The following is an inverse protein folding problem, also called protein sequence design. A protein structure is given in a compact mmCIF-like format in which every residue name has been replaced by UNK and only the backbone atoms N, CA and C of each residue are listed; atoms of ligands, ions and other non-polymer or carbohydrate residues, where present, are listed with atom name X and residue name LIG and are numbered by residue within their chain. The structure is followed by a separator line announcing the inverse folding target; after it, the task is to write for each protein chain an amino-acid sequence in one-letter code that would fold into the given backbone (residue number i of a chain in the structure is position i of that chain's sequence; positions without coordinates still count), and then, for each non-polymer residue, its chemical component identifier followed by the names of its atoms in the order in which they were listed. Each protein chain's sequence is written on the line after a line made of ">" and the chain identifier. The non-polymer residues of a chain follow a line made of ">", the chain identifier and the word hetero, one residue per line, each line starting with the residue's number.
data_IF_459037517631
#
_entry.id   IF_459037517631
#
_cell.length_a   1.000
_cell.length_b   1.000
_cell.length_c   1.000
_cell.angle_alpha   90.00
_cell.angle_beta   90.00
_cell.angle_gamma   90.00
#
_symmetry.space_group_name_H-M   'P 1'
#
loop_
_entity.id
_entity.type
_entity.pdbx_description
1 polymer ?
#
# COMPACT_ATOMS: atom_id res chain seq x y z
N UNK A 1 -7.53 -16.33 -23.16
CA UNK A 1 -7.21 -16.16 -24.94
C UNK A 1 -7.52 -14.16 -24.84
N UNK A 2 -8.42 -13.84 -24.36
CA UNK A 2 -8.74 -12.57 -24.33
C UNK A 2 -7.81 -11.12 -24.01
N UNK A 3 -7.40 -11.76 -22.35
CA UNK A 3 -6.30 -11.01 -21.74
C UNK A 3 -4.65 -10.88 -22.35
N UNK A 4 -4.26 -12.11 -23.02
CA UNK A 4 -3.21 -12.33 -23.39
C UNK A 4 -3.27 -11.50 -25.06
N UNK A 5 -4.34 -11.14 -26.04
CA UNK A 5 -4.25 -10.57 -27.10
C UNK A 5 -4.48 -9.24 -26.33
N UNK A 6 -4.83 -8.67 -25.52
CA UNK A 6 -4.95 -7.04 -25.09
C UNK A 6 -3.51 -6.92 -24.62
N UNK A 7 -2.78 -7.79 -23.70
CA UNK A 7 -1.53 -7.32 -22.99
C UNK A 7 -0.42 -7.53 -24.16
N UNK A 8 -0.79 -8.05 -25.23
CA UNK A 8 0.30 -7.98 -26.39
C UNK A 8 0.03 -6.79 -27.45
N UNK A 9 -0.95 -6.83 -27.56
CA UNK A 9 -1.71 -5.25 -28.67
C UNK A 9 -0.92 -3.79 -27.40
N UNK A 10 -0.86 -4.06 -26.43
CA UNK A 10 -0.38 -2.83 -25.36
C UNK A 10 0.90 -2.18 -25.37
N UNK A 11 1.84 -3.38 -25.72
CA UNK A 11 3.49 -3.02 -25.66
C UNK A 11 4.07 -2.95 -24.52
N UNK A 12 3.51 -2.66 -23.45
CA UNK A 12 3.12 -2.60 -22.36
C UNK A 12 4.30 -3.48 -21.61
N UNK A 13 4.45 -4.57 -21.86
CA UNK A 13 5.20 -5.81 -21.85
C UNK A 13 6.54 -6.21 -22.71
N UNK A 14 6.88 -5.33 -23.07
CA UNK A 14 8.33 -5.56 -24.04
C UNK A 14 9.72 -4.89 -23.02
N UNK A 15 9.28 -4.45 -22.34
CA UNK A 15 10.96 -3.99 -21.38
C UNK A 15 11.90 -4.53 -21.18
N UNK A 16 13.26 -5.02 -21.02
CA UNK A 16 14.23 -5.05 -20.63
C UNK A 16 13.82 -6.16 -19.17
N UNK A 17 12.88 -5.62 -18.14
CA UNK A 17 12.94 -6.42 -17.26
C UNK A 17 12.05 -7.46 -17.14
N UNK A 18 11.00 -7.52 -18.38
CA UNK A 18 9.81 -8.41 -18.26
C UNK A 18 10.49 -9.21 -19.54
N UNK A 19 11.56 -9.09 -20.18
CA UNK A 19 12.72 -10.10 -21.01
C UNK A 19 12.85 -10.95 -20.22
N UNK A 20 13.43 -10.66 -19.22
CA UNK A 20 14.18 -11.31 -18.04
C UNK A 20 13.51 -12.68 -17.78
N UNK A 21 12.11 -12.93 -17.71
CA UNK A 21 11.22 -13.57 -17.47
C UNK A 21 11.03 -15.12 -18.61
N UNK A 22 11.72 -14.65 -19.89
CA UNK A 22 11.82 -15.28 -20.94
C UNK A 22 12.94 -16.29 -20.90
N UNK A 23 13.80 -16.54 -19.72
CA UNK A 23 14.82 -17.35 -19.70
C UNK A 23 14.03 -18.16 -18.91
N UNK A 24 12.96 -17.81 -17.54
CA UNK A 24 12.07 -18.80 -16.62
C UNK A 24 11.39 -19.86 -17.53
N UNK A 25 10.98 -19.45 -18.98
CA UNK A 25 9.99 -20.29 -19.65
C UNK A 25 10.37 -21.29 -19.91
N UNK A 26 12.19 -21.53 -20.16
CA UNK A 26 12.79 -22.26 -21.15
C UNK A 26 13.45 -23.34 -19.78
N UNK A 27 13.43 -24.66 -19.75
CA UNK A 27 14.43 -25.36 -18.89
C UNK A 27 15.73 -25.12 -18.96
N UNK A 28 16.40 -25.12 -17.82
CA UNK A 28 17.61 -24.97 -17.85
C UNK A 28 18.72 -25.51 -18.81
N UNK A 29 18.77 -26.60 -19.53
CA UNK A 29 19.59 -27.54 -20.35
C UNK A 29 18.77 -26.77 -21.59
N UNK A 30 18.09 -25.58 -21.94
CA UNK A 30 17.54 -25.26 -23.07
C UNK A 30 18.50 -24.19 -22.93
N UNK A 31 18.79 -23.32 -22.07
CA UNK A 31 19.51 -22.12 -21.51
C UNK A 31 21.06 -22.07 -21.62
N UNK A 32 21.22 -23.56 -21.35
CA UNK A 32 22.81 -23.82 -21.46
C UNK A 32 23.36 -23.74 -23.00
N UNK A 33 22.35 -24.79 -24.17
CA UNK A 33 22.57 -25.17 -25.16
C UNK A 33 22.55 -24.05 -26.26
N UNK A 34 21.35 -23.00 -25.90
CA UNK A 34 21.23 -21.74 -26.71
C UNK A 34 21.88 -20.34 -26.19
N UNK A 35 22.48 -20.27 -25.23
CA UNK A 35 23.24 -19.18 -24.50
C UNK A 35 21.65 -18.20 -24.17
N UNK A 36 22.10 -17.67 -23.25
CA UNK A 36 20.90 -16.80 -22.31
C UNK A 36 20.91 -15.38 -23.95
N UNK A 37 21.80 -14.76 -23.83
CA UNK A 37 21.52 -13.64 -25.65
C UNK A 37 20.51 -14.31 -26.07
N UNK A 38 20.99 -15.22 -27.26
CA UNK A 38 19.59 -16.28 -28.14
C UNK A 38 18.52 -16.48 -27.20
N UNK A 39 18.26 -16.69 -25.89
CA UNK A 39 17.17 -16.93 -25.51
C UNK A 39 16.42 -15.51 -25.18
N UNK A 40 17.35 -14.67 -24.92
CA UNK A 40 16.61 -12.59 -24.93
C UNK A 40 16.14 -12.42 -26.02
N UNK A 41 16.81 -12.82 -26.94
CA UNK A 41 16.22 -12.13 -28.37
C UNK A 41 15.67 -13.26 -29.20
N UNK A 42 14.57 -13.72 -28.21
CA UNK A 42 13.65 -15.09 -28.96
C UNK A 42 12.53 -14.26 -29.28
N UNK A 43 12.36 -14.51 -30.75
CA UNK A 43 11.10 -13.76 -31.78
C UNK A 43 9.91 -13.81 -31.32
N UNK A 44 9.60 -14.59 -30.01
CA UNK A 44 8.35 -14.86 -29.25
C UNK A 44 8.47 -14.32 -27.97
N UNK A 45 9.33 -13.70 -27.54
CA UNK A 45 9.83 -13.42 -25.69
C UNK A 45 8.87 -12.73 -25.68
N UNK A 46 8.25 -11.54 -25.90
CA UNK A 46 7.09 -10.72 -25.71
C UNK A 46 5.99 -11.75 -25.17
N UNK A 47 5.66 -12.74 -26.08
CA UNK A 47 4.24 -13.94 -26.07
C UNK A 47 4.88 -14.76 -25.06
N UNK A 48 6.15 -15.39 -24.91
CA UNK A 48 6.47 -16.41 -24.06
C UNK A 48 6.44 -15.15 -22.67
N UNK A 49 6.86 -14.41 -22.18
CA UNK A 49 6.97 -13.43 -20.68
C UNK A 49 5.34 -12.92 -20.51
N UNK A 50 4.52 -12.63 -21.79
CA UNK A 50 3.29 -12.33 -21.16
C UNK A 50 2.21 -13.68 -20.58
N UNK A 51 2.46 -15.15 -21.53
CA UNK A 51 2.02 -15.79 -21.05
C UNK A 51 2.78 -16.74 -19.50
N UNK A 52 4.05 -16.67 -19.30
CA UNK A 52 4.46 -16.67 -18.02
C UNK A 52 3.62 -15.75 -17.12
N UNK A 53 4.09 -14.83 -17.53
CA UNK A 53 3.56 -13.43 -15.88
C UNK A 53 2.19 -13.63 -16.22
N UNK A 54 1.35 -13.98 -17.28
CA UNK A 54 -0.22 -14.51 -16.94
C UNK A 54 -0.34 -15.35 -15.98
N UNK A 55 0.22 -16.66 -16.04
CA UNK A 55 0.36 -17.83 -15.83
C UNK A 55 0.66 -18.09 -13.91
N UNK A 56 2.10 -17.04 -13.56
CA UNK A 56 2.23 -17.07 -12.59
C UNK A 56 1.30 -16.13 -11.67
N UNK A 57 0.50 -15.06 -12.22
CA UNK A 57 -0.64 -14.26 -11.37
C UNK A 57 -1.85 -14.66 -11.24
N UNK A 58 -2.10 -15.85 -12.33
CA UNK A 58 -3.15 -16.17 -11.98
C UNK A 58 -3.21 -17.63 -11.16
N UNK A 59 -2.39 -17.70 -11.36
CA UNK A 59 -1.80 -19.49 -10.11
C UNK A 59 -1.99 -18.58 -8.61
N UNK A 60 -1.22 -17.34 -8.30
CA UNK A 60 -1.03 -16.74 -7.23
C UNK A 60 -2.26 -16.62 -7.02
N UNK A 61 -3.41 -15.26 -8.08
CA UNK A 61 -4.04 -14.56 -7.63
C UNK A 61 -5.53 -15.16 -7.59
N UNK A 62 -6.00 -16.27 -8.55
CA UNK A 62 -7.06 -16.58 -9.28
C UNK A 62 -7.29 -15.58 -10.80
N UNK A 63 -7.33 -16.11 -11.60
CA UNK A 63 -7.95 -14.97 -12.57
C UNK A 63 -9.05 -14.28 -12.76
N UNK A 64 -10.03 -14.66 -11.72
CA UNK A 64 -10.76 -13.45 -11.55
C UNK A 64 -10.42 -12.26 -11.32
N UNK A 65 -9.24 -12.37 -10.18
CA UNK A 65 -8.48 -11.25 -9.18
C UNK A 65 -8.14 -10.27 -10.33
N UNK A 66 -7.77 -10.48 -11.77
CA UNK A 66 -7.16 -9.75 -11.99
C UNK A 66 -7.95 -8.86 -13.29
N UNK A 67 -9.17 -9.65 -13.33
CA UNK A 67 -10.54 -9.13 -14.06
C UNK A 67 -10.76 -8.13 -13.54
N UNK A 68 -10.98 -7.85 -12.12
CA UNK A 68 -11.62 -7.63 -11.03
C UNK A 68 -11.06 -6.26 -11.03
N UNK A 69 -9.74 -6.29 -10.77
CA UNK A 69 -8.74 -5.25 -10.40
C UNK A 69 -8.74 -4.24 -11.53
N UNK A 70 -8.94 -4.61 -12.59
CA UNK A 70 -8.80 -3.95 -13.80
C UNK A 70 -10.18 -3.25 -14.07
N UNK A 71 -11.37 -4.20 -14.16
CA UNK A 71 -12.97 -3.70 -13.68
C UNK A 71 -12.85 -2.29 -12.59
N UNK A 72 -12.44 -2.57 -11.28
CA UNK A 72 -12.57 -1.53 -10.48
C UNK A 72 -11.42 -0.60 -10.61
N UNK A 73 -10.56 -0.58 -11.06
CA UNK A 73 -9.73 0.87 -11.15
C UNK A 73 -9.71 1.16 -12.38
N UNK A 74 -10.48 0.64 -13.37
CA UNK A 74 -10.45 1.00 -15.02
C UNK A 74 -9.63 1.13 -15.73
N UNK A 75 -8.14 0.54 -15.01
CA UNK A 75 -7.08 0.34 -15.93
C UNK A 75 -7.08 -0.56 -16.47
N UNK A 76 -5.92 -0.82 -17.91
CA UNK A 76 -6.17 -1.81 -18.77
C UNK A 76 -5.54 -2.71 -18.28
N UNK A 77 -5.60 -4.59 -18.58
CA UNK A 77 -5.39 -5.31 -18.13
C UNK A 77 -3.38 -5.31 -17.69
N UNK A 78 -3.11 -4.90 -18.80
CA UNK A 78 -1.37 -4.83 -19.18
C UNK A 78 -0.76 -4.31 -17.99
N UNK A 79 -1.45 -2.83 -17.33
CA UNK A 79 -0.87 -2.36 -16.38
C UNK A 79 -1.26 -2.60 -14.83
N UNK A 80 -2.60 -3.70 -14.73
CA UNK A 80 -2.98 -4.57 -13.63
C UNK A 80 -1.79 -5.46 -13.47
N UNK A 81 -1.35 -6.59 -14.77
CA UNK A 81 -0.81 -7.12 -14.35
C UNK A 81 0.91 -6.84 -14.29
N UNK A 82 1.35 -5.23 -14.95
CA UNK A 82 2.33 -5.05 -14.68
C UNK A 82 2.74 -4.52 -13.12
N UNK A 83 1.25 -4.00 -12.67
CA UNK A 83 1.52 -3.30 -10.96
C UNK A 83 1.49 -4.76 -10.29
N UNK A 84 1.22 -6.02 -10.42
CA UNK A 84 0.98 -6.74 -9.55
C UNK A 84 2.25 -7.30 -9.62
N UNK A 85 3.28 -7.54 -10.58
CA UNK A 85 4.36 -8.01 -11.28
C UNK A 85 5.24 -7.23 -9.93
N UNK A 86 5.10 -5.98 -10.49
CA UNK A 86 6.27 -5.05 -9.42
C UNK A 86 6.11 -5.51 -8.00
N UNK A 87 4.72 -5.69 -7.30
CA UNK A 87 4.51 -5.99 -6.19
C UNK A 87 5.00 -7.54 -5.77
N UNK A 88 4.56 -8.35 -6.41
CA UNK A 88 5.22 -9.66 -6.28
C UNK A 88 6.68 -9.88 -6.22
N UNK A 89 7.18 -9.25 -7.24
CA UNK A 89 9.14 -9.05 -7.32
C UNK A 89 9.77 -8.44 -6.02
N UNK A 90 8.79 -6.89 -6.13
CA UNK A 90 9.80 -5.81 -4.12
C UNK A 90 9.65 -6.17 -3.59
N UNK A 91 8.62 -7.55 -3.14
CA UNK A 91 8.62 -8.73 -2.04
C UNK A 91 8.67 -9.82 -1.56
N UNK A 92 9.79 -10.07 -2.71
CA UNK A 92 9.98 -11.73 -2.87
C UNK A 92 9.49 -12.02 -2.79
N UNK A 93 8.19 -12.07 -2.99
CA UNK A 93 6.97 -13.23 -2.72
C UNK A 93 6.91 -14.54 -3.64
N UNK A 94 7.74 -14.46 -4.48
CA UNK A 94 8.40 -15.69 -5.25
C UNK A 94 8.72 -16.74 -4.36
N UNK A 95 10.19 -16.42 -3.53
CA UNK A 95 10.64 -17.20 -2.64
C UNK A 95 9.93 -17.59 -1.31
N UNK A 96 8.92 -17.14 -1.02
CA UNK A 96 7.99 -17.29 -0.53
C UNK A 96 7.11 -18.15 -0.78
N UNK A 97 6.35 -18.17 -1.63
CA UNK A 97 5.60 -18.73 -2.48
C UNK A 97 6.45 -20.04 -2.85
N UNK A 98 7.12 -20.37 -3.22
CA UNK A 98 7.82 -21.67 -3.71
C UNK A 98 8.53 -22.38 -2.33
N UNK A 99 8.77 -21.80 -1.12
CA UNK A 99 9.11 -22.53 -0.03
C UNK A 99 7.54 -23.35 0.58
N UNK A 100 6.20 -22.09 0.55
CA UNK A 100 5.35 -22.64 1.14
C UNK A 100 5.02 -24.31 0.23
N UNK A 101 5.30 -24.43 -0.95
CA UNK A 101 4.91 -25.07 -2.16
C UNK A 101 5.72 -26.42 -1.71
N UNK A 102 7.16 -26.18 -1.27
CA UNK A 102 7.98 -26.88 -1.32
C UNK A 102 7.48 -27.85 0.29
N UNK A 103 6.68 -27.00 1.00
CA UNK A 103 5.61 -28.54 1.93
C UNK A 103 4.94 -28.64 1.71
N UNK A 104 4.43 -29.63 0.27
CA UNK A 104 3.96 -30.20 -0.25
C UNK A 104 3.68 -31.41 0.43
N UNK A 105 2.78 -32.03 1.01
CA UNK A 105 2.53 -33.49 1.93
C UNK A 105 3.20 -33.54 3.14
N UNK A 106 3.91 -32.12 3.91
CA UNK A 106 4.55 -32.17 4.64
C UNK A 106 3.22 -31.35 5.92
N UNK A 107 2.77 -30.44 5.33
CA UNK A 107 1.38 -29.85 6.22
C UNK A 107 -0.03 -30.16 5.94
N UNK A 108 -0.85 -29.81 6.77
CA UNK A 108 -2.13 -30.15 6.04
C UNK A 108 -2.57 -29.50 5.24
N UNK A 109 -3.06 -29.54 3.56
CA UNK A 109 -3.38 -28.94 2.51
C UNK A 109 -4.11 -27.46 2.99
N UNK A 110 -5.34 -27.70 3.62
CA UNK A 110 -5.51 -26.09 4.21
C UNK A 110 -5.22 -25.32 4.75
N UNK A 111 -4.25 -25.55 5.92
CA UNK A 111 -3.28 -24.23 5.98
C UNK A 111 -2.24 -23.55 4.67
N UNK A 112 -1.99 -24.39 4.09
CA UNK A 112 -1.15 -23.94 2.81
C UNK A 112 -2.21 -23.47 2.02
N UNK A 113 -3.48 -23.86 1.67
CA UNK A 113 -4.30 -22.39 1.03
C UNK A 113 -4.29 -21.31 1.42
N UNK A 114 -4.35 -21.51 2.99
CA UNK A 114 -4.77 -20.52 3.96
C UNK A 114 -3.51 -19.04 3.81
N UNK A 115 -2.50 -19.94 3.79
CA UNK A 115 -1.12 -18.93 3.68
C UNK A 115 -1.12 -18.18 2.57
N UNK A 116 -1.56 -19.39 1.27
CA UNK A 116 -1.21 -18.57 -0.47
C UNK A 116 -2.23 -18.08 -0.76
N UNK A 117 -3.69 -17.89 0.39
CA UNK A 117 -4.89 -16.71 0.15
C UNK A 117 -3.97 -15.29 0.61
N UNK A 118 -3.52 -15.59 2.41
CA UNK A 118 -2.70 -14.20 2.50
C UNK A 118 -1.98 -13.08 1.45
N UNK A 119 -1.02 -14.43 1.05
CA UNK A 119 -0.04 -13.89 -0.12
C UNK A 119 -0.39 -13.31 -0.90
N UNK A 120 -1.90 -13.60 -1.80
CA UNK A 120 -3.15 -13.33 -2.44
C UNK A 120 -3.81 -12.33 -2.25
N UNK A 121 -4.18 -11.87 -0.94
CA UNK A 121 -4.94 -11.00 -0.66
C UNK A 121 -3.94 -9.33 -0.34
N UNK A 122 -2.39 -10.31 0.04
CA UNK A 122 -1.23 -9.03 0.36
C UNK A 122 -1.06 -8.30 -0.99
N UNK A 123 -0.94 -9.15 -2.36
CA UNK A 123 -0.53 -8.98 -3.41
C UNK A 123 -2.16 -7.94 -4.10
N UNK A 124 -3.16 -8.70 -3.76
CA UNK A 124 -4.07 -7.82 -4.24
C UNK A 124 -3.92 -5.81 -3.56
N UNK A 125 -4.18 -5.94 -2.12
CA UNK A 125 -3.66 -4.56 -1.62
C UNK A 125 -2.92 -4.03 -2.23
N UNK A 126 -1.38 -4.49 -2.14
CA UNK A 126 -0.25 -3.79 -3.03
C UNK A 126 -0.66 -3.61 -4.55
N UNK A 127 -0.74 -4.40 -5.11
CA UNK A 127 -1.26 -3.92 -6.39
C UNK A 127 -2.57 -2.92 -6.61
N UNK A 128 -3.45 -2.75 -5.89
CA UNK A 128 -4.47 -1.50 -5.96
C UNK A 128 -3.38 0.01 -5.33
N UNK A 129 -2.63 -0.33 -4.46
CA UNK A 129 -1.92 0.55 -4.33
C UNK A 129 -0.85 1.02 -5.44
N UNK A 130 0.08 0.42 -5.97
CA UNK A 130 0.46 0.94 -6.73
C UNK A 130 -0.34 1.45 -8.18
N UNK A 131 -0.99 0.74 -8.38
CA UNK A 131 -2.11 1.81 -10.04
C UNK A 131 -2.91 2.72 -9.25
N UNK A 132 -2.73 2.85 -8.31
CA UNK A 132 -3.37 4.14 -7.30
C UNK A 132 -2.17 5.11 -7.66
N UNK A 133 -0.83 4.87 -7.19
CA UNK A 133 0.19 6.13 -6.86
C UNK A 133 0.83 6.03 -7.73
N UNK A 134 1.56 4.89 -8.54
CA UNK A 134 2.63 5.35 -9.56
C UNK A 134 2.33 5.30 -10.72
N UNK A 135 3.67 5.72 -11.29
CA UNK A 135 3.59 5.59 -12.75
C UNK A 135 3.90 4.47 -13.59
N UNK A 136 3.12 3.50 -14.35
CA UNK A 136 3.20 2.33 -14.54
C UNK A 136 3.55 2.26 -15.99
N UNK A 137 3.74 3.63 -16.88
CA UNK A 137 3.99 3.13 -18.13
C UNK A 137 5.58 2.90 -18.05
N UNK A 138 6.37 3.17 -17.49
CA UNK A 138 7.77 2.47 -17.51
C UNK A 138 8.04 1.32 -17.50
N UNK A 139 8.93 0.81 -17.50
CA UNK A 139 9.81 -0.56 -17.34
C UNK A 139 9.67 -0.56 -15.62
N UNK A 140 9.15 -1.88 -15.64
CA UNK A 140 8.62 -2.09 -14.43
C UNK A 140 10.07 -2.36 -13.22
N UNK A 141 11.22 -2.80 -14.05
CA UNK A 141 12.69 -3.07 -13.17
C UNK A 141 12.94 -2.12 -12.30
N UNK A 142 12.42 -1.12 -13.19
CA UNK A 142 12.78 0.49 -12.20
C UNK A 142 12.32 0.50 -10.90
N UNK A 143 10.99 0.15 -11.20
CA UNK A 143 9.65 0.19 -9.84
C UNK A 143 10.56 -0.79 -8.43
N UNK A 144 10.64 -2.05 -9.52
CA UNK A 144 11.23 -3.27 -8.22
C UNK A 144 12.45 -2.65 -7.64
N UNK A 145 13.31 -2.54 -8.89
CA UNK A 145 14.91 -1.99 -7.74
C UNK A 145 14.53 -0.75 -7.06
N UNK A 146 13.84 0.19 -7.51
CA UNK A 146 13.44 0.54 -6.36
C UNK A 146 12.75 0.93 -5.07
N UNK A 147 12.33 -0.21 -5.18
CA UNK A 147 11.57 -0.71 -3.72
C UNK A 147 12.23 -2.15 -3.57
N UNK A 148 12.72 -2.58 -3.64
CA UNK A 148 13.31 -4.12 -3.52
C UNK A 148 14.43 -3.74 -1.88
N UNK A 149 14.84 -3.30 -2.19
CA UNK A 149 15.80 -2.93 -1.48
C UNK A 149 14.94 -2.08 0.44
N UNK A 150 14.38 -1.25 0.07
CA UNK A 150 13.39 -0.68 0.76
C UNK A 150 12.67 -1.44 1.54
N UNK A 151 12.18 -2.15 0.96
CA UNK A 151 10.53 -3.34 1.03
C UNK A 151 11.71 -4.56 2.16
N UNK A 152 12.57 -4.77 1.26
CA UNK A 152 13.43 -6.31 2.42
C UNK A 152 13.93 -5.30 3.75
N UNK A 153 14.41 -3.86 3.69
CA UNK A 153 14.98 -3.86 4.93
C UNK A 153 13.98 -3.51 5.75
N UNK A 154 12.73 -3.04 5.45
CA UNK A 154 11.83 -2.51 5.97
C UNK A 154 10.96 -4.15 6.82
N UNK A 155 10.79 -5.33 5.79
CA UNK A 155 10.29 -6.35 6.49
C UNK A 155 11.39 -6.86 7.23
N UNK A 156 12.90 -7.23 7.40
CA UNK A 156 13.30 -7.59 8.50
C UNK A 156 13.47 -6.80 9.36
N UNK A 157 12.93 -5.58 9.76
CA UNK A 157 12.85 -5.22 10.99
C UNK A 157 11.33 -4.47 11.04
N UNK A 158 10.58 -5.18 10.62
CA UNK A 158 9.00 -4.38 10.72
C UNK A 158 8.82 -4.47 12.11
N UNK A 159 8.86 -6.09 13.59
CA UNK A 159 8.74 -5.44 14.77
C UNK A 159 9.00 -4.27 15.38
N UNK A 160 9.99 -3.79 14.83
CA UNK A 160 10.81 -2.53 15.31
C UNK A 160 9.93 -1.43 15.38
N UNK A 161 9.21 -1.10 14.14
CA UNK A 161 8.36 -0.11 13.88
C UNK A 161 7.21 0.19 14.43
N UNK A 162 6.72 -1.47 14.83
CA UNK A 162 5.31 -1.46 15.13
C UNK A 162 5.14 -1.02 16.72
N UNK A 163 3.93 -0.87 17.36
CA UNK A 163 3.29 -0.20 18.31
C UNK A 163 3.28 -1.19 18.95
N UNK A 164 3.61 -1.67 20.62
CA UNK A 164 3.57 -2.63 21.38
C UNK A 164 2.25 -3.63 21.12
N UNK A 165 0.78 -3.09 21.02
CA UNK A 165 -0.34 -3.76 20.46
C UNK A 165 -0.07 -4.60 19.09
N UNK A 166 0.24 -4.27 18.30
CA UNK A 166 0.59 -4.77 16.66
C UNK A 166 1.73 -5.65 17.07
N UNK A 167 2.74 -5.38 17.46
CA UNK A 167 3.75 -6.14 17.82
C UNK A 167 3.40 -7.54 18.40
N UNK A 168 2.53 -7.45 19.57
CA UNK A 168 1.81 -8.94 20.12
C UNK A 168 0.71 -9.91 19.21
N UNK A 169 0.27 -8.36 18.33
CA UNK A 169 -0.52 -9.48 17.13
C UNK A 169 0.07 -10.12 16.07
N UNK A 170 1.20 -9.07 15.75
CA UNK A 170 2.91 -10.14 15.19
C UNK A 170 3.28 -11.69 15.46
N UNK A 171 3.50 -11.28 16.80
CA UNK A 171 4.05 -12.54 17.23
C UNK A 171 3.23 -13.50 17.50
N UNK A 172 2.26 -13.27 18.31
CA UNK A 172 1.06 -13.97 18.04
C UNK A 172 0.88 -14.65 16.94
N UNK A 173 0.83 -14.20 15.69
CA UNK A 173 0.50 -14.86 14.58
C UNK A 173 1.74 -15.54 13.77
N UNK A 174 3.15 -15.05 13.89
CA UNK A 174 4.18 -15.47 13.78
C UNK A 174 4.04 -17.10 14.91
N UNK A 175 3.92 -16.80 15.99
CA UNK A 175 3.31 -18.67 16.96
C UNK A 175 2.98 -19.01 16.42
N UNK A 176 1.42 -18.74 15.92
CA UNK A 176 -0.01 -19.86 15.05
C UNK A 176 0.87 -20.67 14.18
N UNK A 177 1.43 -19.51 12.67
CA UNK A 177 2.25 -20.09 11.67
C UNK A 177 3.58 -21.17 11.87
N UNK A 178 3.96 -21.38 13.08
CA UNK A 178 4.60 -21.70 13.63
C UNK A 178 4.49 -23.43 14.13
N UNK A 179 3.08 -23.20 15.23
CA UNK A 179 2.60 -24.26 15.69
C UNK A 179 1.58 -24.87 14.53
N UNK A 180 1.59 -24.57 13.11
CA UNK A 180 0.91 -25.06 12.24
C UNK A 180 2.02 -25.65 11.18
N UNK A 181 3.23 -25.71 11.25
CA UNK A 181 4.21 -26.34 10.84
C UNK A 181 5.26 -25.53 10.41
N UNK A 182 5.09 -24.16 9.76
CA UNK A 182 6.41 -23.35 9.56
C UNK A 182 7.35 -23.27 9.91
N UNK A 183 8.42 -23.22 9.42
CA UNK A 183 9.84 -22.86 10.05
C UNK A 183 9.81 -21.74 10.47
N UNK A 184 10.96 -21.07 11.73
CA UNK A 184 10.72 -20.07 12.31
C UNK A 184 10.96 -18.94 11.40
N UNK A 185 12.06 -18.88 9.95
CA UNK A 185 11.93 -18.16 9.44
C UNK A 185 11.27 -17.82 8.52
N UNK A 186 10.53 -18.87 7.92
CA UNK A 186 9.58 -18.67 6.52
C UNK A 186 8.24 -18.28 7.37
N UNK A 187 8.20 -18.43 9.09
CA UNK A 187 7.09 -17.99 9.16
C UNK A 187 7.16 -16.15 9.33
N UNK A 188 7.97 -15.97 9.73
CA UNK A 188 8.04 -14.46 9.77
C UNK A 188 8.41 -14.10 8.23
N UNK A 189 8.77 -14.17 7.14
CA UNK A 189 8.78 -13.52 5.68
C UNK A 189 7.33 -13.54 5.70
N UNK A 190 6.44 -14.91 5.68
CA UNK A 190 5.09 -14.69 5.09
C UNK A 190 4.01 -13.57 6.18
N UNK A 191 4.55 -13.28 7.89
CA UNK A 191 3.75 -12.57 8.23
C UNK A 191 4.12 -10.76 7.66
N UNK A 192 5.83 -10.76 7.51
CA UNK A 192 6.03 -9.65 6.92
C UNK A 192 5.72 -9.48 5.19
N UNK A 193 5.47 -10.66 4.66
CA UNK A 193 4.75 -10.15 3.39
C UNK A 193 3.65 -9.49 3.09
N UNK A 194 2.77 -10.21 4.27
CA UNK A 194 1.23 -9.96 4.28
C UNK A 194 1.10 -8.78 4.61
N UNK A 195 2.33 -7.44 5.08
CA UNK A 195 1.64 -6.49 5.33
C UNK A 195 2.97 -5.66 4.18
N UNK A 196 3.06 -6.10 3.35
CA UNK A 196 3.25 -5.19 1.70
C UNK A 196 2.74 -4.03 1.33
N UNK A 197 1.75 -4.20 1.62
CA UNK A 197 0.66 -3.02 1.25
C UNK A 197 0.74 -1.90 2.41
N UNK A 198 1.48 -2.01 3.84
CA UNK A 198 1.96 -0.47 4.76
C UNK A 198 3.55 -0.62 4.09
N UNK A 199 4.34 -1.47 3.57
CA UNK A 199 5.68 -1.34 3.43
C UNK A 199 5.44 -0.23 2.02
N UNK A 200 5.23 -0.96 0.73
CA UNK A 200 5.24 -0.37 -0.63
C UNK A 200 4.94 1.56 0.12
N UNK A 201 3.43 2.29 0.87
CA UNK A 201 3.97 3.38 1.22
C UNK A 201 4.88 3.97 1.69
N UNK A 202 5.67 3.13 2.37
CA UNK A 202 6.73 3.47 3.16
C UNK A 202 7.94 3.71 2.07
N UNK A 203 8.06 2.99 1.74
CA UNK A 203 9.33 2.86 0.93
C UNK A 203 9.59 3.74 -0.38
N UNK A 204 8.15 4.26 -0.80
CA UNK A 204 7.94 5.06 -1.85
C UNK A 204 8.05 6.46 -1.23
N UNK A 205 7.15 6.87 0.12
CA UNK A 205 7.54 8.37 0.45
C UNK A 205 9.17 7.93 1.27
N UNK A 206 9.93 7.30 1.29
CA UNK A 206 11.32 7.53 1.50
C UNK A 206 12.18 7.44 0.48
N UNK A 207 11.56 7.20 -1.02
CA UNK A 207 12.25 7.52 -1.94
C UNK A 207 12.04 8.67 -2.73
N UNK A 208 10.77 9.90 -2.51
CA UNK A 208 10.26 10.48 -3.04
C UNK A 208 10.65 11.85 -2.17
N UNK A 209 10.94 11.81 -0.73
CA UNK A 209 11.72 12.74 -0.12
C UNK A 209 12.82 12.30 0.32
N UNK A 210 13.43 11.40 -0.16
CA UNK A 210 14.94 10.90 -0.18
C UNK A 210 15.67 11.00 1.76
N UNK A 211 14.66 10.06 2.48
CA UNK A 211 14.41 9.93 3.80
C UNK A 211 15.09 8.15 4.14
N UNK A 212 15.97 8.29 4.93
CA UNK A 212 15.47 6.64 5.49
C UNK A 212 14.34 5.91 5.77
N UNK A 213 14.51 4.63 5.10
CA UNK A 213 12.85 4.35 4.73
C UNK A 213 12.83 3.44 6.35
N UNK A 214 13.75 3.11 7.42
CA UNK A 214 13.43 2.97 8.84
C UNK A 214 13.16 4.28 9.35
N UNK A 215 13.66 5.42 9.28
CA UNK A 215 13.00 6.38 9.83
C UNK A 215 11.43 6.68 9.12
N UNK A 216 11.10 6.84 7.95
CA UNK A 216 9.15 6.42 7.48
C UNK A 216 8.91 5.68 8.35
N UNK A 217 9.59 4.25 8.29
CA UNK A 217 8.62 3.35 9.05
C UNK A 217 8.21 3.53 10.58
N UNK A 218 8.93 3.99 11.27
CA UNK A 218 8.96 4.27 12.49
C UNK A 218 7.84 5.55 12.71
N UNK A 219 7.72 6.21 11.81
CA UNK A 219 6.46 7.59 12.19
C UNK A 219 5.48 6.82 11.45
N UNK A 220 5.26 6.35 10.09
CA UNK A 220 3.90 5.43 9.73
C UNK A 220 3.94 4.36 10.42
N UNK A 221 4.26 3.42 11.10
CA UNK A 221 3.75 2.69 12.14
C UNK A 221 3.30 2.88 13.63
N UNK A 222 4.34 4.02 14.01
CA UNK A 222 3.77 4.82 15.37
C UNK A 222 2.90 5.42 15.07
N UNK A 223 2.24 6.08 14.22
CA UNK A 223 1.34 6.74 13.99
C UNK A 223 -0.24 5.92 14.31
N UNK A 224 -0.30 4.80 14.39
CA UNK A 224 -0.84 3.73 14.72
C UNK A 224 -1.33 3.77 16.34
N UNK A 225 -0.52 4.14 17.31
CA UNK A 225 -0.56 4.55 18.78
C UNK A 225 -1.50 5.94 18.69
N UNK A 226 -1.77 6.46 17.40
CA UNK A 226 -2.69 7.87 17.97
C UNK A 226 -4.10 7.71 17.01
N UNK A 227 -3.72 7.20 15.64
CA UNK A 227 -5.23 6.77 15.15
C UNK A 227 -5.30 5.39 14.73
N UNK A 228 -6.55 4.66 15.02
CA UNK A 228 -6.44 3.18 14.99
C UNK A 228 -6.86 2.85 13.82
N UNK A 229 -5.30 3.28 12.99
CA UNK A 229 -5.78 2.94 11.00
C UNK A 229 -5.81 1.78 10.68
N UNK A 230 -5.66 0.70 11.22
CA UNK A 230 -5.36 -0.72 11.46
C UNK A 230 -6.95 -1.04 11.47
N UNK A 231 -7.46 -0.42 12.70
CA UNK A 231 -8.92 -1.19 12.85
C UNK A 231 -9.45 -0.97 11.20
N UNK A 232 -9.51 0.53 10.85
CA UNK A 232 -10.51 1.29 10.19
C UNK A 232 -10.63 0.04 8.31
N UNK A 233 -9.05 -0.08 8.63
CA UNK A 233 -8.50 -0.92 7.29
C UNK A 233 -9.22 -2.48 7.21
N UNK A 234 -9.04 -2.79 8.78
CA UNK A 234 -9.85 -4.46 9.11
C UNK A 234 -11.28 -4.11 8.56
N UNK A 235 -12.04 -3.13 9.23
CA UNK A 235 -13.35 -3.43 9.29
C UNK A 235 -14.05 -2.83 7.27
N UNK A 236 -13.12 -2.37 6.85
CA UNK A 236 -13.09 -1.93 5.41
C UNK A 236 -12.94 -3.59 4.56
N UNK A 237 -12.14 -4.53 4.92
CA UNK A 237 -11.76 -5.64 4.24
C UNK A 237 -12.88 -6.40 4.56
N UNK A 238 -13.51 -6.64 6.24
CA UNK A 238 -14.75 -7.37 6.45
C UNK A 238 -16.51 -6.88 5.96
N UNK A 239 -16.33 -6.01 5.02
CA UNK A 239 -17.36 -5.55 4.30
C UNK A 239 -17.78 -6.02 3.51
N UNK A 240 -19.16 -6.77 3.75
CA UNK A 240 -19.48 -8.17 2.86
C UNK A 240 -19.32 -7.98 1.68
N UNK A 241 -18.83 -9.30 0.93
CA UNK A 241 -19.16 -9.67 -0.24
C UNK A 241 -20.69 -9.40 -1.40
N UNK A 242 -21.54 -9.79 -0.51
CA UNK A 242 -23.08 -9.92 -1.36
C UNK A 242 -22.98 -8.72 -2.30
N UNK A 243 -22.83 -7.21 -2.01
CA UNK A 243 -23.03 -6.12 -2.58
C UNK A 243 -21.18 -5.71 -3.56
N UNK A 244 -21.43 -6.02 -4.76
CA UNK A 244 -19.93 -5.44 -5.77
C UNK A 244 -20.01 -3.89 -5.47
N UNK A 245 -21.21 -3.45 -5.32
CA UNK A 245 -20.77 -1.89 -4.87
C UNK A 245 -20.25 -1.23 -3.83
N UNK A 246 -20.65 -1.92 -2.59
CA UNK A 246 -19.87 -2.13 -1.06
C UNK A 246 -18.89 -2.05 -1.60
N UNK A 247 -18.06 -3.57 -1.84
CA UNK A 247 -17.34 -3.52 -1.76
C UNK A 247 -15.64 -2.56 -2.39
N UNK A 248 -16.66 -2.58 -3.81
CA UNK A 248 -16.02 -0.88 -4.39
C UNK A 248 -15.61 -0.02 -3.62
N UNK A 249 -16.87 0.54 -2.94
CA UNK A 249 -16.77 1.53 -1.78
C UNK A 249 -15.66 1.43 -1.27
N UNK A 250 -15.58 0.43 -0.08
CA UNK A 250 -14.51 -0.27 0.63
C UNK A 250 -13.02 -0.13 0.12
N UNK A 251 -13.30 -0.81 -1.20
CA UNK A 251 -11.68 -0.85 -1.84
C UNK A 251 -11.29 0.78 -1.77
N UNK A 252 -12.34 1.85 -2.40
CA UNK A 252 -11.89 3.05 -2.62
C UNK A 252 -11.49 3.77 -1.65
N UNK A 253 -12.23 3.65 -0.29
CA UNK A 253 -12.04 4.28 1.21
C UNK A 253 -10.60 3.66 1.68
N UNK A 254 -10.31 2.08 1.19
CA UNK A 254 -9.09 1.75 1.44
C UNK A 254 -7.98 2.46 1.23
N UNK A 255 -7.82 3.08 -0.27
CA UNK A 255 -6.85 3.77 -0.99
C UNK A 255 -6.59 5.47 -0.43
N UNK A 256 -8.21 6.16 0.01
CA UNK A 256 -8.19 6.96 0.67
C UNK A 256 -7.60 7.05 1.84
N UNK A 257 -8.05 6.01 2.82
CA UNK A 257 -7.34 5.79 4.41
C UNK A 257 -5.84 5.81 3.88
N UNK A 258 -5.12 5.36 3.35
CA UNK A 258 -3.92 5.08 2.65
C UNK A 258 -3.42 6.22 2.46
N UNK A 259 -4.10 7.55 1.95
CA UNK A 259 -3.44 8.41 1.19
C UNK A 259 -3.34 9.24 1.85
N UNK A 260 -4.14 9.56 2.98
CA UNK A 260 -4.49 10.70 4.27
C UNK A 260 -3.09 10.18 5.67
N UNK A 261 -3.13 8.78 5.45
CA UNK A 261 -2.47 8.30 6.44
C UNK A 261 -0.52 8.70 5.86
N UNK A 262 -0.72 8.29 4.67
CA UNK A 262 0.68 9.00 3.93
C UNK A 262 0.73 10.39 3.63
N UNK A 263 -0.04 11.05 4.12
CA UNK A 263 -0.13 13.31 3.89
C UNK A 263 0.54 13.08 5.34
N UNK A 264 -0.37 12.50 6.35
CA UNK A 264 0.51 12.74 7.61
C UNK A 264 1.68 12.46 7.77
N UNK A 265 2.03 10.92 7.39
CA UNK A 265 3.29 10.99 7.95
C UNK A 265 4.58 11.39 7.25
N UNK A 266 4.01 12.23 5.79
CA UNK A 266 4.73 13.11 5.42
C UNK A 266 4.87 14.52 6.00
N UNK A 267 3.84 14.75 6.35
CA UNK A 267 3.84 16.14 7.22
C UNK A 267 4.80 16.45 8.32
N UNK A 268 4.94 14.84 9.18
CA UNK A 268 5.49 15.23 10.32
C UNK A 268 6.82 14.80 9.72
N UNK A 269 7.46 14.66 8.70
CA UNK A 269 8.72 14.16 8.26
C UNK A 269 9.31 15.58 7.59
N UNK A 270 8.50 16.30 6.68
CA UNK A 270 9.37 17.67 6.11
C UNK A 270 8.50 18.54 6.76
N UNK A 271 8.00 18.75 7.73
CA UNK A 271 7.44 19.44 8.16
C UNK A 271 8.32 20.46 9.22
N UNK A 272 7.64 21.33 9.63
CA UNK A 272 8.23 22.96 10.26
C UNK A 272 8.81 21.57 12.50
N UNK A 273 8.38 20.27 12.05
CA UNK A 273 9.07 19.51 13.64
C UNK A 273 9.79 17.91 13.13
N UNK A 274 10.02 18.14 11.75
CA UNK A 274 10.88 17.17 11.78
C UNK A 274 12.05 16.93 12.26
N UNK A 275 12.65 17.86 12.49
CA UNK A 275 14.06 17.50 13.35
C UNK A 275 13.83 17.13 14.73
N UNK A 276 12.85 17.15 15.25
CA UNK A 276 12.32 16.81 16.71
C UNK A 276 12.94 15.38 16.79
N UNK A 277 12.93 15.05 18.01
CA UNK A 277 13.74 13.77 18.65
C UNK A 277 12.27 12.91 18.64
N UNK A 278 11.45 13.23 18.85
CA UNK A 278 9.71 12.27 18.54
C UNK A 278 8.81 13.77 18.37
N UNK A 279 8.55 13.16 16.85
CA UNK A 279 7.48 13.77 15.54
C UNK A 279 6.44 13.37 16.71
N UNK A 280 5.77 12.56 16.60
CA UNK A 280 4.88 12.21 16.94
C UNK A 280 3.84 12.44 18.16
N UNK A 281 4.79 12.62 19.43
CA UNK A 281 4.46 13.19 20.30
C UNK A 281 4.04 14.65 20.39
N UNK A 282 5.04 15.65 19.77
CA UNK A 282 4.74 16.83 19.27
C UNK A 282 3.34 17.18 18.34
N UNK A 283 2.83 16.32 17.24
CA UNK A 283 2.07 16.22 16.72
C UNK A 283 0.64 15.71 17.58
N UNK A 284 0.73 15.17 18.60
CA UNK A 284 -0.58 14.91 19.50
C UNK A 284 -1.13 15.46 20.07
N UNK A 285 0.24 16.98 20.92
CA UNK A 285 0.02 17.43 21.35
C UNK A 285 -0.32 19.26 20.59
N UNK A 286 -0.30 19.12 19.84
CA UNK A 286 -0.44 20.09 18.56
C UNK A 286 -1.96 20.46 18.14
N UNK A 287 -2.00 18.92 17.82
CA UNK A 287 -3.24 18.27 16.87
C UNK A 287 -4.22 17.66 17.88
N UNK A 288 -4.61 17.61 19.35
CA UNK A 288 -5.18 17.34 19.96
C UNK A 288 -6.53 17.45 20.19
N UNK A 289 -7.04 18.85 19.98
CA UNK A 289 -8.71 18.69 19.74
C UNK A 289 -9.44 18.00 18.44
N UNK A 290 -8.24 17.71 17.35
CA UNK A 290 -9.05 17.07 15.77
C UNK A 290 -8.69 15.82 16.35
N UNK A 291 -7.71 14.96 17.27
CA UNK A 291 -7.41 14.26 17.60
C UNK A 291 -8.46 13.67 18.54
N UNK A 292 -8.72 13.80 19.15
CA UNK A 292 -9.90 13.69 20.14
C UNK A 292 -11.25 13.38 19.63
N UNK A 293 -11.77 14.40 18.78
CA UNK A 293 -12.67 14.13 18.06
C UNK A 293 -12.71 12.66 16.66
N UNK A 294 -11.82 12.78 16.22
CA UNK A 294 -11.68 11.54 16.03
C UNK A 294 -11.49 10.01 16.33
N UNK A 295 -10.89 10.37 17.00
CA UNK A 295 -10.87 9.16 18.21
C UNK A 295 -12.31 8.77 19.36
N UNK A 296 -12.94 9.90 19.59
CA UNK A 296 -14.46 9.24 19.83
C UNK A 296 -15.29 8.92 18.93
N UNK A 297 -14.89 9.51 17.33
CA UNK A 297 -15.71 9.06 15.99
C UNK A 297 -15.16 7.64 16.11
N UNK A 298 -13.94 7.07 16.37
CA UNK A 298 -13.92 5.51 16.12
C UNK A 298 -14.43 4.57 17.47
N UNK A 299 -14.67 5.54 18.51
CA UNK A 299 -15.20 4.76 19.39
C UNK A 299 -16.85 4.29 19.19
N UNK A 300 -17.18 5.29 18.68
CA UNK A 300 -18.70 5.34 18.36
C UNK A 300 -18.73 4.66 17.56
N UNK A 301 -18.29 4.49 16.26
CA UNK A 301 -18.51 2.59 15.20
C UNK A 301 -18.19 1.75 15.77
N UNK A 302 -16.98 1.69 16.90
CA UNK A 302 -16.71 0.33 17.89
C UNK A 302 -18.42 -0.20 18.37
N UNK A 303 -18.64 0.48 18.75
CA UNK A 303 -20.00 0.28 19.94
C UNK A 303 -21.26 -0.35 18.90
N UNK A 304 -21.10 -0.30 17.69
CA UNK A 304 -21.45 -0.62 16.69
C UNK A 304 -21.20 -1.88 16.03
N UNK A 305 -22.16 -2.70 15.96
CA UNK A 305 -21.69 -4.37 15.78
C UNK A 305 -21.36 -4.53 14.29
N UNK A 306 -21.29 -3.71 13.91
CA UNK A 306 -21.20 -3.39 12.38
C UNK A 306 -21.70 -2.88 11.52
N UNK A 307 -20.58 -1.36 11.52
CA UNK A 307 -20.74 -0.33 11.08
C UNK A 307 -20.76 -0.47 9.69
N UNK A 308 -21.76 0.32 8.86
CA UNK A 308 -22.28 0.02 7.42
C UNK A 308 -20.70 0.99 6.51
N UNK A 309 -20.74 0.84 5.24
CA UNK A 309 -20.16 1.84 4.69
C UNK A 309 -19.99 3.14 5.01
N UNK A 310 -21.06 3.63 5.02
CA UNK A 310 -21.55 5.00 5.12
C UNK A 310 -20.93 5.77 6.50
N UNK A 311 -20.95 4.95 7.86
CA UNK A 311 -20.31 5.05 8.86
C UNK A 311 -18.63 5.01 8.42
N UNK A 312 -17.85 4.38 7.91
CA UNK A 312 -16.52 4.66 8.24
C UNK A 312 -16.57 5.78 7.49
N UNK A 313 -16.71 5.63 5.73
CA UNK A 313 -16.81 7.15 5.11
C UNK A 313 -16.93 8.25 5.68
N UNK A 314 -17.45 8.67 6.61
CA UNK A 314 -17.79 9.62 7.67
C UNK A 314 -16.50 9.49 8.65
N UNK A 315 -16.11 8.63 9.10
CA UNK A 315 -14.95 8.70 9.65
C UNK A 315 -13.44 8.90 9.10
N UNK A 316 -13.58 8.01 7.91
CA UNK A 316 -12.14 8.38 7.04
C UNK A 316 -12.01 9.99 6.20
N UNK A 317 -13.52 10.61 6.24
CA UNK A 317 -13.84 11.95 5.51
C UNK A 317 -13.10 12.86 6.73
N UNK A 318 -13.65 12.97 7.93
CA UNK A 318 -13.13 13.30 9.26
C UNK A 318 -11.78 13.59 9.51
N UNK A 319 -11.12 12.05 9.06
CA UNK A 319 -9.30 12.28 9.23
C UNK A 319 -8.97 13.03 8.03
N UNK A 320 -9.70 13.02 6.96
CA UNK A 320 -9.02 13.64 5.96
C UNK A 320 -9.28 14.98 6.44
N UNK A 321 -10.20 15.66 6.33
CA UNK A 321 -10.37 17.00 6.63
C UNK A 321 -9.83 17.64 7.79
N UNK A 322 -9.00 16.82 9.12
CA UNK A 322 -8.70 17.29 10.12
C UNK A 322 -7.14 17.13 9.32
N UNK A 323 -6.58 16.20 8.62
CA UNK A 323 -5.08 16.11 8.03
C UNK A 323 -5.11 17.53 7.11
N UNK A 324 -5.91 17.80 6.09
CA UNK A 324 -5.81 19.04 5.19
C UNK A 324 -5.90 20.19 6.83
N UNK A 325 -6.29 19.90 7.73
CA UNK A 325 -5.74 21.39 8.83
C UNK A 325 -5.07 21.45 9.39
N UNK A 326 -4.13 20.09 9.52
CA UNK A 326 -3.19 19.95 10.34
C UNK A 326 -1.65 20.27 9.34
N UNK A 327 -2.19 20.18 7.99
CA UNK A 327 -1.05 20.10 6.96
C UNK A 327 -1.19 21.72 6.47
N UNK A 328 -2.53 21.88 6.33
CA UNK A 328 -2.74 23.71 5.58
C UNK A 328 -2.52 24.98 7.05
N UNK A 329 -2.83 24.72 8.13
CA UNK A 329 -3.05 25.59 9.24
C UNK A 329 -1.96 26.53 9.37
N UNK A 330 -0.31 26.57 8.37
CA UNK A 330 1.10 27.52 8.76
C UNK A 330 0.73 28.80 8.03
N UNK A 331 -0.85 29.01 7.61
CA UNK A 331 -0.62 30.31 6.66
C UNK A 331 -2.07 31.15 7.74
N UNK A 332 -2.34 30.94 9.03
CA UNK A 332 -2.88 31.95 9.81
C UNK A 332 -2.50 32.02 11.03
N UNK A 333 -1.06 32.52 11.10
CA UNK A 333 -0.74 32.32 12.63
C UNK A 333 0.42 33.92 12.34
N UNK A 334 -0.51 35.35 12.12
CA UNK A 334 -0.11 36.56 12.68
C UNK A 334 -1.57 37.36 12.36
N UNK A 335 -1.85 37.81 13.11
CA UNK A 335 -3.00 38.75 13.32
C UNK A 335 -3.90 39.14 14.28
N UNK A 336 -3.50 39.13 15.53
CA UNK A 336 -3.73 39.95 16.93
C UNK A 336 -2.82 41.04 16.92
N UNK A 337 -4.08 41.90 16.29
CA UNK A 337 -3.70 43.22 16.14
C UNK A 337 -5.20 44.03 16.86
N UNK A 338 -4.81 44.08 18.17
CA UNK A 338 -5.77 45.07 19.25
C UNK A 338 -6.33 46.19 18.38
N UNK A 339 -7.51 46.52 18.36
CA UNK A 339 -8.14 47.72 17.56
C UNK A 339 -9.26 48.20 18.00
N UNK A 340 -9.65 47.69 18.99
CA UNK A 340 -11.08 48.69 20.09
C UNK A 340 -11.08 50.17 19.59
N UNK A 341 -12.09 50.74 19.09
CA UNK A 341 -12.10 51.94 18.48
C UNK A 341 -13.31 52.30 17.88
N UNK A 342 -14.29 52.65 18.80
CA UNK A 342 -16.01 53.42 18.40
C UNK A 342 -15.28 54.38 17.81
N UNK A 343 -16.13 55.33 17.17
CA UNK A 343 -16.43 56.94 16.75
C UNK A 343 -16.70 57.06 15.42
N UNK A 344 -18.31 57.08 14.67
CA UNK A 344 -18.74 58.27 14.32
C UNK A 344 -18.51 59.21 13.29
N UNK A 345 -19.34 59.29 12.19
CA UNK A 345 -19.43 60.71 11.68
C UNK A 345 -19.02 61.11 10.31
N UNK A 346 -19.89 61.63 9.45
CA UNK A 346 -19.08 62.75 8.35
C UNK A 346 -19.29 62.29 7.17
N UNK A 347 -20.61 62.72 6.90
CA UNK A 347 -21.06 63.48 4.94
C UNK A 347 -19.55 63.62 3.96
N UNK A 348 -19.98 63.76 2.97
CA UNK A 348 -20.35 64.79 1.77
C UNK A 348 -18.83 64.48 0.96
N UNK A 349 -18.50 64.52 -0.20
CA UNK A 349 -17.66 65.16 -1.05
C UNK A 349 -17.83 64.23 -2.67
N UNK A 350 -18.09 64.77 -3.69
CA UNK A 350 -18.32 64.39 -4.52
C UNK A 350 -17.24 65.91 -5.63
N UNK A 351 -16.64 64.51 -7.10
CA UNK A 351 -15.68 65.09 -7.51
C UNK A 351 -14.38 65.87 -7.70
N UNK A 352 -13.43 65.75 -9.05
CA UNK A 352 -13.30 64.70 -9.85
C UNK A 352 -11.87 64.51 -10.70
N UNK A 353 -11.62 63.46 -11.75
CA UNK A 353 -10.50 63.22 -12.35
C UNK A 353 -9.51 64.75 -12.67
N UNK A 354 -8.48 64.52 -13.86
CA UNK A 354 -8.00 63.83 -15.10
C UNK A 354 -8.31 62.90 -15.21
#
# INVERSE_FOLDING_TARGET
>A
MYLKNDLLASGELEGPGIRALVGEYFPPRVIEAAGEEAVGAHRLGAHMACTYLTNMAVDTMGGATLVQLARDTGKPPSRVLKAWYVAWAASGAGDTIQRLHDLDLEVQAGLQAQWLLGVAGALDRATRWLLANEDLTGDPEFLIESYGASVSVLAASLIQHLSDRKRRDVDQRIAMYKADGLGAELARELVALEYIDGLLPVAALARREEIQASRVGSIYFGLVGIIDFAWLQERLDKTSTSNAWELRAARSLALELEAVRTQIVRHLLTGPNADLENPLDAFRQRCRGGLERIVELIEELREEKRPGIPALMVAIHAIRDECSAWTNGEGNGNGNGNGNGNGNGGKNGWRPTP
#
